data_IF_677842038893
#
_entry.id   IF_677842038893
#
_cell.length_a   1.000
_cell.length_b   1.000
_cell.length_c   1.000
_cell.angle_alpha   90.00
_cell.angle_beta   90.00
_cell.angle_gamma   90.00
#
_symmetry.space_group_name_H-M   'P 1'
#
loop_
_entity.id
_entity.type
_entity.pdbx_description
1 polymer ?
#
# COMPACT_ATOMS: atom_id res chain seq x y z
N UNK A 1 5.10 -5.77 4.55
CA UNK A 1 4.43 -4.26 4.22
C UNK A 1 3.50 -4.46 5.16
N UNK A 2 1.89 -5.02 5.20
CA UNK A 2 1.11 -5.31 5.43
C UNK A 2 1.32 -5.50 7.01
N UNK A 3 1.55 -6.51 7.50
CA UNK A 3 2.63 -6.82 9.11
C UNK A 3 3.57 -5.48 9.74
N UNK A 4 4.43 -4.94 9.03
CA UNK A 4 5.16 -3.99 9.16
C UNK A 4 4.05 -2.88 9.72
N UNK A 5 3.54 -2.14 8.77
CA UNK A 5 2.32 -1.65 8.76
C UNK A 5 1.56 -1.11 10.29
N UNK A 6 0.87 -2.86 10.37
CA UNK A 6 0.18 -2.98 11.70
C UNK A 6 1.10 -3.27 12.68
N UNK A 7 2.04 -3.41 12.71
CA UNK A 7 3.12 -3.22 13.76
C UNK A 7 3.45 -1.77 14.26
N UNK A 8 3.39 -1.22 13.55
CA UNK A 8 3.76 0.69 13.75
C UNK A 8 2.52 1.19 13.89
N UNK A 9 1.28 0.38 14.10
CA UNK A 9 0.29 1.23 14.52
C UNK A 9 -0.52 1.57 13.77
N UNK A 10 0.06 1.44 12.00
CA UNK A 10 -0.52 2.11 10.64
C UNK A 10 -1.71 1.22 10.50
N UNK A 11 -2.46 1.92 9.23
CA UNK A 11 -3.79 1.24 8.65
C UNK A 11 -3.19 1.09 7.27
N UNK A 12 -3.30 -0.33 7.20
CA UNK A 12 -2.61 -0.38 5.66
C UNK A 12 -3.75 -0.51 4.74
N UNK A 13 -3.48 -0.07 3.72
CA UNK A 13 -4.95 0.46 2.82
C UNK A 13 -4.10 -0.07 1.07
N UNK A 14 -4.58 -0.89 0.53
CA UNK A 14 -4.87 -1.34 -0.94
C UNK A 14 -5.23 -0.40 -1.56
N UNK A 15 -4.64 0.48 -2.78
CA UNK A 15 -4.74 0.88 -3.70
C UNK A 15 -5.36 -0.69 -5.36
N UNK A 16 -6.57 -0.42 -5.70
CA UNK A 16 -6.58 -1.40 -6.69
C UNK A 16 -7.44 -0.87 -7.79
N UNK A 17 -7.24 -1.25 -9.18
CA UNK A 17 -7.65 -0.98 -10.26
C UNK A 17 -8.82 -2.15 -10.03
N UNK A 18 -10.06 -1.46 -10.17
CA UNK A 18 -11.24 -2.36 -10.37
C UNK A 18 -12.17 -2.68 -12.11
N UNK A 19 -11.21 -2.23 -13.01
CA UNK A 19 -11.07 -2.21 -14.32
C UNK A 19 -10.57 -3.53 -14.62
N UNK A 20 -9.26 -4.13 -14.02
CA UNK A 20 -8.97 -5.28 -14.48
C UNK A 20 -10.15 -6.94 -14.30
N UNK A 21 -10.14 -7.61 -15.36
CA UNK A 21 -11.60 -9.08 -15.31
C UNK A 21 -10.41 -9.72 -14.00
N UNK A 22 -11.68 -9.99 -13.20
CA UNK A 22 -11.96 -10.94 -12.17
C UNK A 22 -11.76 -10.15 -10.61
N UNK A 23 -11.92 -9.04 -10.41
CA UNK A 23 -11.84 -8.25 -9.58
C UNK A 23 -13.02 -8.03 -9.02
N UNK A 24 -13.74 -8.54 -7.89
CA UNK A 24 -14.96 -8.23 -7.46
C UNK A 24 -15.10 -7.65 -6.02
N UNK A 25 -15.81 -6.60 -6.00
CA UNK A 25 -15.55 -5.05 -5.37
C UNK A 25 -17.00 -4.62 -5.56
N UNK A 26 -17.45 -4.04 -4.19
CA UNK A 26 -18.73 -3.34 -4.43
C UNK A 26 -18.52 -2.13 -5.40
N UNK A 27 -19.28 -2.08 -6.21
CA UNK A 27 -18.91 -1.05 -7.50
C UNK A 27 -19.16 0.15 -7.00
N UNK A 28 -20.49 0.32 -6.17
CA UNK A 28 -20.84 1.67 -5.41
C UNK A 28 -19.55 1.90 -4.68
N UNK A 29 -18.42 1.80 -4.48
CA UNK A 29 -17.04 2.02 -3.58
C UNK A 29 -15.93 2.66 -4.73
N UNK A 30 -16.36 2.23 -5.49
CA UNK A 30 -15.36 1.99 -6.88
C UNK A 30 -15.06 3.82 -7.26
N UNK A 31 -14.26 4.40 -7.90
CA UNK A 31 -14.30 5.90 -8.24
C UNK A 31 -13.11 5.99 -9.21
N UNK A 32 -13.47 6.20 -10.33
CA UNK A 32 -12.24 6.47 -11.69
C UNK A 32 -11.85 5.27 -11.60
N UNK A 33 -12.62 4.36 -11.73
CA UNK A 33 -11.99 2.29 -12.05
C UNK A 33 -10.88 2.51 -10.80
N UNK A 34 -10.99 2.97 -9.69
CA UNK A 34 -9.90 2.71 -8.92
C UNK A 34 -10.88 2.22 -7.55
N UNK A 35 -11.02 1.32 -6.44
CA UNK A 35 -10.86 1.29 -5.01
C UNK A 35 -9.87 1.46 -4.21
N UNK A 36 -10.55 1.83 -3.36
CA UNK A 36 -9.26 1.93 -1.99
C UNK A 36 -9.36 1.09 -0.85
N UNK A 37 -8.89 -0.17 -0.43
CA UNK A 37 -9.70 -0.84 0.73
C UNK A 37 -8.86 -0.50 1.67
N UNK A 38 -9.30 -0.96 2.97
CA UNK A 38 -8.75 -1.13 4.26
C UNK A 38 -8.63 -2.64 4.27
N UNK A 39 -6.99 -3.03 4.44
CA UNK A 39 -6.66 -4.20 4.66
C UNK A 39 -6.22 -4.40 6.55
N UNK A 40 -6.38 -3.57 7.52
CA UNK A 40 -6.36 -3.82 8.76
C UNK A 40 -6.99 -5.26 9.21
N UNK A 41 -6.50 -5.62 10.45
CA UNK A 41 -6.93 -6.89 10.83
C UNK A 41 -8.22 -6.70 11.67
N UNK A 42 -8.69 -5.21 11.83
CA UNK A 42 -9.69 -4.77 12.32
C UNK A 42 -10.78 -4.22 11.34
N UNK A 43 -10.73 -4.26 9.62
CA UNK A 43 -10.98 -3.85 8.66
C UNK A 43 -12.04 -5.35 8.30
N UNK A 44 -10.72 -6.28 7.87
CA UNK A 44 -10.33 -7.11 6.92
C UNK A 44 -10.57 -8.43 7.98
N UNK A 45 -11.53 -9.07 7.73
CA UNK A 45 -11.84 -10.46 8.54
C UNK A 45 -11.19 -11.63 7.32
N UNK A 46 -10.50 -12.79 7.58
CA UNK A 46 -10.13 -14.01 7.30
C UNK A 46 -9.61 -13.27 6.07
N UNK A 47 -8.04 -12.66 6.11
CA UNK A 47 -7.03 -11.99 5.79
C UNK A 47 -6.26 -13.12 4.80
N UNK A 48 -6.31 -13.36 3.24
CA UNK A 48 -5.32 -14.32 2.91
C UNK A 48 -4.70 -13.57 1.74
N UNK A 49 -3.55 -12.71 2.12
CA UNK A 49 -2.52 -12.76 1.06
C UNK A 49 -2.11 -13.53 0.21
N UNK A 50 -2.07 -13.90 -1.03
CA UNK A 50 -1.85 -15.29 -1.78
C UNK A 50 -0.94 -14.67 -3.18
N UNK A 51 -0.39 -15.40 -3.78
CA UNK A 51 0.59 -15.07 -4.98
C UNK A 51 -0.82 -15.08 -6.76
N UNK A 52 -1.80 -15.15 -6.45
CA UNK A 52 -2.83 -15.19 -6.96
C UNK A 52 -3.72 -14.03 -6.86
N UNK A 53 -4.15 -14.16 -5.37
CA UNK A 53 -4.94 -12.88 -5.13
C UNK A 53 -5.03 -12.62 -3.47
N UNK A 54 -5.12 -11.80 -3.10
CA UNK A 54 -6.07 -10.57 -1.96
C UNK A 54 -7.38 -11.43 -1.95
N UNK A 55 -8.08 -11.77 -1.05
CA UNK A 55 -9.34 -12.15 -0.33
C UNK A 55 -9.69 -12.04 1.06
N UNK A 56 -10.55 -11.27 1.64
CA UNK A 56 -10.99 -11.31 2.82
C UNK A 56 -12.45 -10.97 2.97
N UNK A 57 -13.35 -10.69 3.54
CA UNK A 57 -14.61 -10.38 4.22
C UNK A 57 -14.30 -9.24 5.21
N UNK A 58 -14.96 -7.94 4.37
CA UNK A 58 -15.27 -6.48 5.21
C UNK A 58 -16.55 -6.17 4.99
N UNK A 59 -17.49 -5.22 5.66
CA UNK A 59 -18.11 -4.33 5.71
C UNK A 59 -18.58 -3.45 4.77
N UNK A 60 -19.38 -2.98 4.16
CA UNK A 60 -19.21 -1.79 3.45
C UNK A 60 -20.63 -1.06 3.74
N UNK A 61 -20.68 0.10 4.19
CA UNK A 61 -21.78 0.42 4.24
C UNK A 61 -22.60 -0.08 5.65
N UNK A 62 -22.07 -1.09 6.35
CA UNK A 62 -22.69 -2.16 7.28
C UNK A 62 -22.96 -3.12 6.45
N UNK A 63 -23.04 -3.56 5.46
CA UNK A 63 -23.56 -4.93 4.74
C UNK A 63 -21.93 -5.79 4.46
N UNK A 64 -22.42 -6.90 4.44
CA UNK A 64 -21.20 -8.25 4.94
C UNK A 64 -20.77 -8.17 2.93
N UNK A 65 -19.34 -8.27 2.64
CA UNK A 65 -19.00 -8.54 1.10
C UNK A 65 -17.73 -9.16 1.48
N UNK A 66 -17.69 -10.14 0.88
CA UNK A 66 -16.64 -11.18 -0.06
C UNK A 66 -16.19 -10.68 -1.08
N UNK A 67 -14.31 -9.94 -0.66
CA UNK A 67 -13.52 -9.44 -1.33
C UNK A 67 -13.10 -9.92 -2.13
N UNK A 68 -12.24 -10.37 -3.41
CA UNK A 68 -11.23 -10.90 -4.63
C UNK A 68 -10.87 -9.81 -5.02
N UNK A 69 -9.58 -9.92 -4.99
CA UNK A 69 -9.08 -9.52 -6.27
C UNK A 69 -7.08 -9.85 -6.59
N UNK A 70 -7.31 -9.63 -7.66
CA UNK A 70 -6.12 -10.77 -8.38
C UNK A 70 -5.00 -9.74 -8.14
N UNK A 71 -3.72 -10.33 -7.98
CA UNK A 71 -2.83 -9.38 -7.51
C UNK A 71 -2.26 -8.49 -8.69
N UNK A 72 -2.27 -9.29 -10.25
CA UNK A 72 -2.09 -8.32 -11.21
C UNK A 72 -3.24 -6.22 -11.17
N UNK A 73 -4.09 -7.12 -10.30
CA UNK A 73 -5.33 -5.62 -9.76
C UNK A 73 -4.35 -4.95 -9.20
N UNK A 74 -3.60 -4.82 -8.35
CA UNK A 74 -2.90 -4.29 -6.82
C UNK A 74 -2.38 -3.74 -7.60
N UNK A 75 -2.44 -2.06 -7.38
CA UNK A 75 -1.41 -1.08 -7.74
C UNK A 75 -0.60 -0.41 -6.65
N UNK A 76 -0.63 -0.83 -5.22
CA UNK A 76 -0.01 -0.22 -4.54
C UNK A 76 -0.63 -0.73 -3.11
N UNK A 77 0.40 -0.62 -2.02
CA UNK A 77 0.14 -0.26 -0.60
C UNK A 77 0.68 0.53 0.06
N UNK A 78 -0.16 1.37 1.44
CA UNK A 78 0.31 2.38 2.18
C UNK A 78 -0.68 2.26 3.10
N UNK A 79 0.52 3.18 4.19
CA UNK A 79 -0.07 3.31 5.36
C UNK A 79 -0.79 5.14 5.47
N UNK A 80 -2.38 4.74 5.80
CA UNK A 80 -3.46 5.97 5.61
C UNK A 80 -2.69 6.94 6.57
N UNK A 81 -1.95 6.68 7.47
CA UNK A 81 -1.69 7.92 8.74
C UNK A 81 -0.71 8.97 7.84
N UNK A 82 0.67 7.82 7.30
CA UNK A 82 1.92 8.56 7.04
C UNK A 82 1.84 8.86 5.64
N UNK A 83 0.80 8.05 4.66
CA UNK A 83 0.96 7.78 3.01
C UNK A 83 2.05 6.93 3.06
N UNK A 84 3.06 6.65 3.67
CA UNK A 84 4.48 5.99 3.69
C UNK A 84 3.69 4.31 2.58
N UNK A 85 4.04 4.00 1.83
CA UNK A 85 4.21 2.94 0.72
C UNK A 85 4.91 2.67 -0.11
N UNK A 86 4.50 1.56 -1.64
CA UNK A 86 4.90 1.27 -2.52
C UNK A 86 4.18 1.49 -3.28
N UNK A 87 4.03 1.40 -4.39
CA UNK A 87 3.82 1.39 -5.92
C UNK A 87 3.98 0.68 -6.61
N UNK A 88 3.30 -0.73 -7.28
CA UNK A 88 3.34 -1.72 -7.60
C UNK A 88 3.09 -1.40 -9.59
N UNK A 89 4.20 -0.63 -10.21
CA UNK A 89 3.84 -1.23 -11.84
C UNK A 89 4.32 -2.14 -12.35
N UNK A 90 2.81 -2.67 -13.25
CA UNK A 90 2.95 -3.50 -13.76
C UNK A 90 3.81 -3.91 -14.76
N UNK A 91 4.97 -3.57 -14.90
CA UNK A 91 6.36 -3.62 -16.00
C UNK A 91 7.45 -4.61 -15.02
N UNK A 92 6.87 -4.65 -13.78
CA UNK A 92 7.78 -5.66 -13.12
C UNK A 92 7.67 -6.93 -13.41
N UNK A 93 7.16 -7.83 -14.18
CA UNK A 93 7.25 -8.92 -15.30
C UNK A 93 8.30 -9.01 -15.95
N UNK A 94 8.72 -7.69 -16.44
CA UNK A 94 9.47 -7.33 -17.28
C UNK A 94 10.95 -7.63 -17.02
N UNK A 95 11.65 -8.58 -15.89
CA UNK A 95 12.77 -9.04 -15.66
C UNK A 95 14.10 -7.97 -15.38
N UNK A 96 13.66 -7.20 -14.71
CA UNK A 96 14.81 -6.22 -14.61
C UNK A 96 14.18 -5.44 -12.59
N UNK A 97 15.41 -6.21 -11.89
CA UNK A 97 15.05 -6.39 -10.25
C UNK A 97 15.97 -4.60 -10.94
N UNK A 98 15.06 -3.51 -10.46
CA UNK A 98 15.93 -2.36 -10.38
C UNK A 98 15.98 -2.07 -8.73
N UNK A 99 17.10 -1.95 -8.47
CA UNK A 99 17.31 -1.82 -6.36
C UNK A 99 16.71 -0.72 -6.30
N UNK A 100 16.10 -0.77 -4.90
CA UNK A 100 15.53 0.69 -4.30
C UNK A 100 16.40 1.85 -4.28
N UNK A 101 15.80 2.46 -5.60
CA UNK A 101 16.29 3.91 -5.10
C UNK A 101 16.04 4.97 -3.79
N UNK A 102 17.11 4.99 -3.23
CA UNK A 102 17.29 5.76 -1.92
C UNK A 102 17.34 7.06 -2.65
N UNK A 103 16.27 7.70 -1.61
CA UNK A 103 16.02 8.80 -1.37
C UNK A 103 16.65 9.98 -1.20
N UNK A 104 15.89 10.90 -2.61
CA UNK A 104 16.53 12.04 -2.28
C UNK A 104 15.23 13.19 -1.99
N UNK A 105 15.33 14.30 -0.98
CA UNK A 105 14.60 14.89 -0.75
C UNK A 105 15.19 16.29 -1.30
N UNK A 106 14.24 16.91 -1.98
CA UNK A 106 14.93 18.06 -2.44
C UNK A 106 13.64 19.19 -1.75
N UNK A 107 13.03 19.42 -0.75
CA UNK A 107 12.74 20.63 -0.03
C UNK A 107 13.62 21.87 -0.59
N UNK A 108 13.20 22.63 -1.35
CA UNK A 108 13.45 23.87 -1.64
C UNK A 108 12.71 24.63 0.11
N UNK A 109 13.40 25.33 0.98
CA UNK A 109 13.77 26.60 1.44
C UNK A 109 14.74 26.69 2.63
N UNK A 110 15.77 27.47 2.36
CA UNK A 110 16.43 28.24 2.82
C UNK A 110 16.48 28.09 4.25
N UNK A 111 17.50 28.00 5.20
CA UNK A 111 18.13 28.78 6.20
C UNK A 111 18.35 28.52 7.53
N UNK A 112 19.82 28.47 8.34
CA UNK A 112 20.36 28.66 9.07
C UNK A 112 20.74 27.45 9.77
N UNK A 113 22.43 27.72 9.87
CA UNK A 113 23.48 27.08 10.33
C UNK A 113 23.64 25.76 10.84
N UNK A 114 25.07 25.68 10.57
CA UNK A 114 26.69 25.28 11.54
C UNK A 114 26.78 23.53 11.32
N UNK A 115 27.50 23.52 10.94
CA UNK A 115 28.29 22.16 10.70
C UNK A 115 28.99 21.07 11.81
N UNK A 116 28.79 19.91 11.34
CA UNK A 116 29.22 18.71 11.99
C UNK A 116 30.73 18.63 12.84
N UNK A 117 30.69 18.43 13.94
CA UNK A 117 31.51 16.98 13.94
C UNK A 117 31.86 16.73 15.27
N UNK A 118 31.75 15.25 15.33
CA UNK A 118 32.29 14.76 16.60
C UNK A 118 33.31 13.51 16.27
N UNK A 119 34.20 13.59 16.86
CA UNK A 119 35.47 13.12 17.00
C UNK A 119 35.66 11.82 17.67
N UNK A 120 35.86 10.14 17.29
CA UNK A 120 35.90 9.35 18.30
C UNK A 120 37.41 9.79 18.99
N UNK A 121 37.67 8.88 20.16
CA UNK A 121 38.95 8.36 20.55
C UNK A 121 39.12 7.30 21.43
N UNK A 122 40.34 6.63 20.73
CA UNK A 122 40.18 5.09 21.38
C UNK A 122 41.31 5.01 22.47
#
# INVERSE_FOLDING_TARGET
MHEWMGDNGNTPHLVIDATVEGVSVPQEHVKDGKIILNISETAAHNLKLKNDAVTFRARFGGVPFDVWVPMRSVLGIYARETGQGMIFSHDADRGDASTPAEDQPSDDIESTRARSHLRVIK
#
